data_IF_207159337446
#
_entry.id   IF_207159337446
#
_cell.length_a   1.000
_cell.length_b   1.000
_cell.length_c   1.000
_cell.angle_alpha   90.00
_cell.angle_beta   90.00
_cell.angle_gamma   90.00
#
_symmetry.space_group_name_H-M   'P 1'
#
loop_
_entity.id
_entity.type
_entity.pdbx_description
1 polymer ?
#
# COMPACT_ATOMS: atom_id res chain seq x y z
N UNK A 1 -22.71 -12.73 -14.88
CA UNK A 1 -21.34 -12.45 -13.79
C UNK A 1 -20.77 -11.20 -14.16
N UNK A 2 -20.01 -10.97 -13.41
CA UNK A 2 -19.08 -9.98 -13.13
C UNK A 2 -18.13 -9.80 -14.06
N UNK A 3 -17.51 -8.55 -14.53
CA UNK A 3 -16.73 -8.07 -15.44
C UNK A 3 -15.42 -7.87 -14.15
N UNK A 4 -14.49 -7.92 -14.67
CA UNK A 4 -12.89 -7.70 -14.19
C UNK A 4 -12.63 -6.47 -14.17
N UNK A 5 -12.67 -5.34 -13.52
CA UNK A 5 -12.33 -3.95 -13.00
C UNK A 5 -10.96 -3.38 -13.73
N UNK A 6 -10.06 -4.61 -13.63
CA UNK A 6 -8.68 -3.68 -14.66
C UNK A 6 -8.42 -4.42 -16.31
N UNK A 7 -9.19 -5.81 -16.33
CA UNK A 7 -8.67 -5.91 -17.66
C UNK A 7 -10.10 -6.74 -18.09
N UNK A 8 -11.28 -5.97 -17.68
CA UNK A 8 -12.57 -6.32 -18.37
C UNK A 8 -13.05 -7.49 -18.65
N UNK A 9 -12.07 -8.64 -18.45
CA UNK A 9 -12.61 -10.78 -18.71
C UNK A 9 -13.84 -11.04 -17.98
N UNK A 10 -14.54 -11.91 -18.24
CA UNK A 10 -15.97 -12.29 -17.61
C UNK A 10 -15.65 -13.12 -16.82
N UNK A 11 -16.04 -13.32 -15.76
CA UNK A 11 -16.23 -14.46 -14.71
C UNK A 11 -15.60 -13.82 -13.14
N UNK A 12 -15.32 -12.49 -13.08
CA UNK A 12 -14.65 -12.02 -12.14
C UNK A 12 -15.48 -12.30 -10.51
N UNK A 13 -14.90 -13.42 -9.69
CA UNK A 13 -15.52 -13.93 -8.80
C UNK A 13 -14.56 -13.11 -7.52
N UNK A 14 -13.40 -13.03 -7.36
CA UNK A 14 -12.27 -12.17 -6.60
C UNK A 14 -13.24 -10.75 -6.41
N UNK A 15 -13.73 -10.36 -4.71
CA UNK A 15 -13.15 -8.88 -4.49
C UNK A 15 -11.96 -8.68 -3.55
N UNK A 16 -11.61 -7.46 -3.89
CA UNK A 16 -10.24 -6.37 -3.94
C UNK A 16 -10.61 -5.03 -3.85
N UNK A 17 -10.56 -4.18 -2.64
CA UNK A 17 -10.25 -3.02 -2.41
C UNK A 17 -9.03 -2.40 -3.80
N UNK A 18 -10.35 -1.71 -4.97
CA UNK A 18 -8.97 -1.15 -5.77
C UNK A 18 -9.38 0.50 -5.83
N UNK A 19 -8.11 1.08 -5.92
CA UNK A 19 -8.06 2.73 -6.11
C UNK A 19 -9.35 2.74 -7.41
N UNK A 20 -10.35 3.73 -6.93
CA UNK A 20 -10.98 4.01 -8.22
C UNK A 20 -11.73 5.54 -8.94
N UNK A 21 -10.76 6.61 -8.04
CA UNK A 21 -10.32 7.32 -8.21
C UNK A 21 -9.28 8.64 -7.97
N UNK A 22 -9.28 9.40 -8.26
CA UNK A 22 -7.62 10.48 -8.13
C UNK A 22 -8.77 11.43 -8.17
N UNK A 23 -8.47 12.47 -7.51
CA UNK A 23 -8.84 13.56 -7.30
C UNK A 23 -8.24 14.62 -7.13
N UNK A 24 -7.75 15.70 -8.11
CA UNK A 24 -6.86 16.86 -7.24
C UNK A 24 -7.72 17.89 -7.27
N UNK A 25 -7.13 18.39 -6.06
CA UNK A 25 -8.00 19.36 -5.86
C UNK A 25 -6.92 20.82 -5.93
N UNK A 26 -7.25 21.68 -6.56
CA UNK A 26 -6.33 22.82 -7.23
C UNK A 26 -6.78 24.13 -6.28
N UNK A 27 -6.02 23.71 -5.10
CA UNK A 27 -6.71 25.13 -3.80
C UNK A 27 -5.14 26.24 -3.77
N UNK A 28 -5.59 27.03 -3.85
CA UNK A 28 -4.41 28.09 -3.97
C UNK A 28 -3.19 28.13 -2.48
N UNK A 29 -2.70 27.04 -1.68
CA UNK A 29 -2.25 26.45 -0.72
C UNK A 29 -1.52 25.44 -0.64
N UNK A 30 -2.03 24.32 -1.73
CA UNK A 30 -1.62 22.69 -1.42
C UNK A 30 -2.39 22.09 -2.22
N UNK A 31 -1.46 21.53 -3.05
CA UNK A 31 -1.63 20.75 -4.69
C UNK A 31 -2.09 19.24 -3.14
N UNK A 32 -3.25 19.02 -3.10
CA UNK A 32 -3.89 17.96 -2.22
C UNK A 32 -4.46 16.87 -3.11
N UNK A 33 -3.88 15.76 -3.44
CA UNK A 33 -4.32 14.50 -3.47
C UNK A 33 -5.03 13.43 -3.00
N UNK A 34 -6.37 13.45 -3.31
CA UNK A 34 -7.53 12.31 -2.59
C UNK A 34 -7.41 11.33 -3.32
N UNK A 35 -6.77 9.99 -2.96
CA UNK A 35 -6.97 8.81 -3.57
C UNK A 35 -8.97 8.14 -2.88
N UNK A 36 -9.72 7.61 -3.72
CA UNK A 36 -10.69 7.22 -3.90
C UNK A 36 -10.48 5.66 -3.70
N UNK A 37 -10.55 4.60 -2.94
CA UNK A 37 -10.81 3.15 -2.80
C UNK A 37 -12.12 2.49 -2.54
N UNK A 38 -12.17 1.53 -3.18
CA UNK A 38 -14.00 0.71 -3.21
C UNK A 38 -13.55 -1.01 -3.85
N UNK A 39 -14.63 -1.57 -2.95
CA UNK A 39 -14.57 -3.00 -3.13
C UNK A 39 -15.14 -3.07 -4.87
N UNK A 40 -14.32 -3.87 -5.57
CA UNK A 40 -14.58 -3.92 -7.05
C UNK A 40 -14.22 -5.49 -7.28
N UNK A 41 -15.42 -5.84 -8.50
CA UNK A 41 -14.76 -7.36 -8.93
C UNK A 41 -13.57 -7.74 -10.35
N UNK A 42 -12.31 -8.41 -9.57
CA UNK A 42 -11.65 -8.86 -10.39
C UNK A 42 -11.12 -10.45 -10.17
N UNK A 43 -10.71 -10.48 -11.79
CA UNK A 43 -10.66 -11.99 -12.17
C UNK A 43 -8.69 -12.42 -11.27
N UNK A 44 -9.03 -13.72 -11.37
CA UNK A 44 -7.96 -14.57 -10.24
C UNK A 44 -6.74 -13.47 -10.38
N UNK A 45 -6.28 -13.35 -11.83
CA UNK A 45 -4.66 -12.86 -12.28
C UNK A 45 -4.47 -11.85 -11.86
N UNK A 46 -5.68 -10.71 -11.90
CA UNK A 46 -5.45 -9.16 -11.38
C UNK A 46 -5.72 -9.35 -9.84
N UNK A 47 -6.06 -9.81 -9.04
CA UNK A 47 -6.32 -10.28 -7.44
C UNK A 47 -5.29 -10.82 -7.11
N UNK A 48 -4.11 -11.50 -7.97
CA UNK A 48 -2.71 -11.74 -7.19
C UNK A 48 -2.20 -10.39 -7.19
N UNK A 49 -1.80 -9.52 -8.57
CA UNK A 49 -0.82 -8.73 -8.97
C UNK A 49 -1.45 -7.68 -8.08
N UNK A 50 -2.64 -7.23 -7.24
CA UNK A 50 -3.29 -6.29 -6.37
C UNK A 50 -2.77 -6.88 -4.90
N UNK A 51 -2.83 -8.32 -4.65
CA UNK A 51 -2.21 -8.91 -3.41
C UNK A 51 -0.95 -8.53 -2.97
N UNK A 52 -0.08 -8.90 -4.21
CA UNK A 52 1.35 -8.41 -4.14
C UNK A 52 1.80 -7.42 -4.10
N UNK A 53 1.47 -6.38 -4.91
CA UNK A 53 1.09 -4.98 -4.42
C UNK A 53 1.24 -4.64 -3.11
N UNK A 54 0.14 -4.82 -2.47
CA UNK A 54 -0.27 -4.77 -1.11
C UNK A 54 1.21 -5.48 0.02
N UNK A 55 1.40 -6.57 -0.62
CA UNK A 55 2.20 -7.05 0.27
C UNK A 55 3.90 -6.40 0.73
N UNK A 56 4.15 -6.12 -0.75
CA UNK A 56 5.38 -5.07 -0.59
C UNK A 56 5.55 -4.17 -0.30
N UNK A 57 4.42 -3.12 0.11
CA UNK A 57 4.23 -1.93 0.39
C UNK A 57 4.47 -2.19 2.11
N UNK A 58 3.52 -3.70 2.62
CA UNK A 58 3.33 -3.60 4.09
C UNK A 58 5.19 -4.09 4.18
N UNK A 59 5.87 -4.93 3.45
CA UNK A 59 6.93 -5.28 3.89
C UNK A 59 8.08 -4.14 4.21
N UNK A 60 7.86 -3.19 3.35
CA UNK A 60 9.05 -1.86 2.95
C UNK A 60 8.50 -1.34 4.22
N UNK A 61 6.99 -1.24 4.63
CA UNK A 61 6.88 0.23 6.33
C UNK A 61 7.76 -0.88 7.53
N UNK A 62 7.61 -2.15 7.49
CA UNK A 62 8.50 -2.79 8.58
C UNK A 62 9.87 -2.90 8.49
N UNK A 63 10.13 -3.31 7.42
CA UNK A 63 11.84 -2.93 7.29
C UNK A 63 12.25 -1.54 7.53
N UNK A 64 11.71 -0.52 7.68
CA UNK A 64 12.05 0.81 7.87
C UNK A 64 12.38 1.17 9.50
N UNK A 65 11.26 0.56 10.15
CA UNK A 65 10.80 0.59 11.67
C UNK A 65 11.53 0.04 12.32
N UNK A 66 11.80 -1.61 11.93
CA UNK A 66 12.90 -2.85 12.58
C UNK A 66 14.50 -1.87 12.76
N UNK A 67 15.18 -1.59 11.09
CA UNK A 67 16.05 -0.61 10.82
C UNK A 67 16.64 0.31 12.14
N UNK A 68 15.30 0.99 12.02
CA UNK A 68 15.64 1.89 12.99
C UNK A 68 15.47 1.54 14.88
N UNK A 69 14.84 0.87 15.32
CA UNK A 69 14.70 0.28 16.66
C UNK A 69 16.43 -0.33 16.68
N UNK A 70 16.51 -1.16 16.09
CA UNK A 70 18.31 -1.45 16.06
C UNK A 70 19.70 -0.72 15.88
N UNK A 71 19.39 0.43 15.80
CA UNK A 71 19.91 1.67 15.15
C UNK A 71 20.33 2.29 16.89
N UNK A 72 18.72 2.70 17.40
CA UNK A 72 18.84 3.33 18.87
C UNK A 72 19.10 2.50 19.78
N UNK A 73 18.99 0.92 19.59
CA UNK A 73 19.31 0.19 21.00
C UNK A 73 20.68 0.40 20.68
N UNK A 74 22.12 -0.13 19.75
CA UNK A 74 23.07 0.11 19.65
C UNK A 74 23.57 1.33 20.38
N UNK A 75 22.78 2.74 20.15
CA UNK A 75 23.30 3.52 20.53
C UNK A 75 23.33 3.60 21.38
N UNK A 76 22.36 3.03 22.35
CA UNK A 76 22.07 2.98 24.08
C UNK A 76 23.07 2.38 24.62
N UNK A 77 23.32 0.80 24.04
CA UNK A 77 24.06 0.41 24.29
C UNK A 77 25.58 0.96 24.67
N UNK A 78 25.96 2.12 23.69
CA UNK A 78 27.28 2.50 23.29
C UNK A 78 27.23 3.81 24.34
N UNK A 79 26.24 4.37 24.48
CA UNK A 79 26.36 5.44 25.50
C UNK A 79 26.43 5.21 27.01
N UNK A 80 25.68 3.24 27.26
CA UNK A 80 26.19 2.99 28.81
C UNK A 80 27.50 2.61 29.01
N UNK A 81 27.89 1.92 28.13
CA UNK A 81 29.62 1.23 27.87
C UNK A 81 30.52 3.02 27.83
N UNK A 82 30.20 3.86 27.52
CA UNK A 82 30.69 5.52 27.25
C UNK A 82 30.88 6.00 28.16
N UNK A 83 30.77 5.94 29.13
CA UNK A 83 30.24 6.08 30.55
C UNK A 83 31.07 5.98 31.78
#
# INVERSE_FOLDING_TARGET
MAACHYCGAAGASERREVQTGHSKYYGSRSTSSRYSYSMRSVCGPCAKEVDTSYWRQQISKHRLSVAGLILLAGFLVFCIFAR
#
